data_IF_269133347521
#
_entry.id   IF_269133347521
#
_cell.length_a   1.000
_cell.length_b   1.000
_cell.length_c   1.000
_cell.angle_alpha   90.00
_cell.angle_beta   90.00
_cell.angle_gamma   90.00
#
_symmetry.space_group_name_H-M   'P 1'
#
loop_
_entity.id
_entity.type
_entity.pdbx_description
1 polymer ?
#
# COMPACT_ATOMS: atom_id res chain seq x y z
N UNK A 1 -1.41 -7.94 -16.48
CA UNK A 1 -1.57 -8.28 -14.97
C UNK A 1 -3.25 -8.02 -14.41
N UNK A 2 -3.95 -9.33 -14.14
CA UNK A 2 -4.90 -9.02 -14.84
C UNK A 2 -6.04 -9.07 -13.83
N UNK A 3 -5.41 -9.34 -12.35
CA UNK A 3 -5.97 -9.62 -10.87
C UNK A 3 -5.60 -8.74 -9.69
N UNK A 4 -5.89 -8.04 -9.10
CA UNK A 4 -5.53 -7.92 -7.22
C UNK A 4 -5.00 -8.75 -7.05
N UNK A 5 -3.69 -8.82 -6.44
CA UNK A 5 -3.73 -9.85 -5.68
C UNK A 5 -3.80 -9.72 -4.69
N UNK A 6 -4.57 -10.66 -4.05
CA UNK A 6 -5.43 -10.64 -2.92
C UNK A 6 -4.37 -12.06 -1.66
N UNK A 7 -3.58 -12.55 -2.42
CA UNK A 7 -3.08 -13.10 -1.91
C UNK A 7 -1.91 -13.48 -0.47
N UNK A 8 -2.08 -13.39 0.57
CA UNK A 8 -0.75 -13.09 1.66
C UNK A 8 0.30 -12.48 0.95
N UNK A 9 0.59 -11.53 1.31
CA UNK A 9 0.13 -10.59 2.28
C UNK A 9 -0.86 -9.84 2.16
N UNK A 10 -1.36 -9.43 1.34
CA UNK A 10 -2.29 -8.60 0.25
C UNK A 10 -3.74 -8.92 1.25
N UNK A 11 -4.04 -9.92 1.63
CA UNK A 11 -5.13 -10.37 2.27
C UNK A 11 -5.75 -9.31 3.90
N UNK A 12 -4.06 -9.59 4.23
CA UNK A 12 -4.24 -9.08 5.89
C UNK A 12 -4.44 -7.36 6.25
N UNK A 13 -2.86 -7.09 4.86
CA UNK A 13 -2.64 -5.70 4.73
C UNK A 13 -3.31 -4.80 3.59
N UNK A 14 -3.59 -3.86 3.35
CA UNK A 14 -3.60 -3.12 1.86
C UNK A 14 -2.03 -2.85 1.37
N UNK A 15 -1.30 -2.63 2.06
CA UNK A 15 -0.13 -2.16 1.71
C UNK A 15 0.94 -2.58 2.46
N UNK A 16 1.13 -3.81 1.77
CA UNK A 16 2.14 -4.66 2.90
C UNK A 16 3.64 -4.13 2.93
N UNK A 17 4.09 -3.64 1.86
CA UNK A 17 5.45 -3.20 1.15
C UNK A 17 5.41 -2.04 2.17
N UNK A 18 4.85 -1.02 2.44
CA UNK A 18 4.71 0.04 3.17
C UNK A 18 4.70 -0.09 4.53
N UNK A 19 4.27 -0.90 5.21
CA UNK A 19 4.29 -1.38 6.55
C UNK A 19 4.98 -2.11 6.65
N UNK A 20 5.52 -3.20 5.98
CA UNK A 20 6.42 -3.86 6.33
C UNK A 20 7.92 -3.23 6.43
N UNK A 21 8.40 -1.75 5.44
CA UNK A 21 9.33 -1.45 5.38
C UNK A 21 9.34 -0.52 6.91
N UNK A 22 8.51 0.31 7.29
CA UNK A 22 8.22 1.05 8.29
C UNK A 22 8.69 0.02 9.55
N UNK A 23 8.62 -1.10 9.44
CA UNK A 23 8.69 -2.11 10.82
C UNK A 23 10.53 -2.22 10.86
N UNK A 24 10.71 -2.95 9.76
CA UNK A 24 12.21 -2.86 9.38
C UNK A 24 12.91 -1.18 9.75
N UNK A 25 12.71 -0.48 9.79
CA UNK A 25 13.76 0.87 10.66
C UNK A 25 12.92 0.76 11.85
N UNK A 26 11.70 1.00 12.55
CA UNK A 26 11.54 0.75 13.64
C UNK A 26 12.43 -0.41 14.70
N UNK A 27 12.68 -1.63 13.63
CA UNK A 27 13.55 -2.41 14.21
C UNK A 27 14.69 -2.03 14.65
N UNK A 28 15.29 -1.79 12.99
CA UNK A 28 16.52 -1.02 13.24
C UNK A 28 16.80 0.09 14.39
N UNK A 29 16.39 0.89 14.48
CA UNK A 29 15.99 2.05 14.93
C UNK A 29 16.57 1.47 16.77
N UNK A 30 15.31 0.16 17.11
CA UNK A 30 15.44 -0.14 18.71
C UNK A 30 16.49 -1.07 19.04
N UNK A 31 17.10 -1.86 17.80
CA UNK A 31 18.17 -2.31 17.85
C UNK A 31 20.05 -1.76 17.77
N UNK A 32 19.85 -0.07 17.51
CA UNK A 32 20.67 0.65 17.90
C UNK A 32 20.85 1.34 18.76
N UNK A 33 19.50 1.16 19.53
CA UNK A 33 18.93 1.82 20.66
C UNK A 33 18.72 3.69 20.48
N UNK A 34 19.05 3.68 19.09
CA UNK A 34 18.97 5.36 19.03
C UNK A 34 17.50 5.79 18.70
N UNK A 35 17.28 6.86 19.65
CA UNK A 35 16.10 7.66 19.51
C UNK A 35 15.90 8.28 17.84
N UNK A 36 17.02 9.38 17.73
CA UNK A 36 17.44 9.57 15.63
C UNK A 36 16.34 8.57 14.84
N UNK A 37 16.78 7.28 15.23
CA UNK A 37 16.57 6.24 14.04
C UNK A 37 14.72 6.39 14.16
N UNK A 38 14.04 6.56 15.31
CA UNK A 38 12.35 6.37 15.97
C UNK A 38 11.94 7.90 14.54
N UNK A 39 12.45 8.79 14.86
CA UNK A 39 12.07 10.33 14.63
C UNK A 39 12.58 10.03 13.23
N UNK A 40 13.54 9.43 11.98
CA UNK A 40 13.24 8.87 10.87
C UNK A 40 12.38 8.31 10.47
N UNK A 41 12.15 6.90 10.96
CA UNK A 41 11.45 6.19 10.97
C UNK A 41 9.86 6.62 10.95
N UNK A 42 9.45 7.97 11.61
CA UNK A 42 8.14 8.60 11.86
C UNK A 42 7.85 9.47 10.27
N UNK A 43 9.38 10.14 10.36
CA UNK A 43 9.32 11.11 8.58
C UNK A 43 8.76 10.22 8.06
N UNK A 44 9.56 9.08 7.54
CA UNK A 44 9.60 8.08 6.57
C UNK A 44 7.84 7.21 6.14
N UNK A 45 7.44 7.43 7.56
CA UNK A 45 5.95 6.67 7.52
C UNK A 45 5.20 7.75 7.19
N UNK A 46 5.22 9.43 7.34
CA UNK A 46 4.24 10.37 7.15
C UNK A 46 4.73 10.45 5.23
N UNK A 47 5.95 10.37 5.18
CA UNK A 47 6.20 9.99 3.44
C UNK A 47 5.12 8.88 2.96
N UNK A 48 5.43 8.07 3.94
CA UNK A 48 4.34 7.01 3.07
C UNK A 48 2.83 7.42 2.85
N UNK A 49 2.43 7.80 3.91
CA UNK A 49 1.07 7.92 4.04
C UNK A 49 0.35 9.18 2.67
N UNK A 50 1.38 9.88 2.71
CA UNK A 50 1.10 11.41 1.94
C UNK A 50 1.13 10.16 0.14
N UNK A 51 2.37 9.46 -0.04
CA UNK A 51 1.99 8.50 -0.91
C UNK A 51 1.30 7.88 -1.39
N UNK A 52 0.59 6.82 -0.63
CA UNK A 52 -0.98 6.19 -0.12
C UNK A 52 -1.90 7.22 -0.33
N UNK A 53 -2.03 8.08 -0.22
CA UNK A 53 -3.18 9.46 -0.23
C UNK A 53 -3.11 9.50 -1.77
N UNK A 54 -2.12 9.45 -2.74
CA UNK A 54 -1.83 9.49 -4.06
C UNK A 54 -2.26 7.86 -4.72
N UNK A 55 -1.61 7.14 -4.29
CA UNK A 55 -1.45 5.56 -5.09
C UNK A 55 -3.26 5.09 -4.52
N UNK A 56 -4.10 5.30 -3.36
CA UNK A 56 -5.00 4.53 -3.09
C UNK A 56 -6.17 5.39 -4.36
N UNK A 57 -6.22 6.36 -4.49
CA UNK A 57 -7.24 7.08 -5.75
C UNK A 57 -7.11 6.36 -7.03
N UNK A 58 -5.65 6.64 -6.94
CA UNK A 58 -5.34 5.94 -8.70
C UNK A 58 -5.77 4.16 -9.07
N UNK A 59 -5.64 3.58 -7.77
CA UNK A 59 -5.94 2.42 -7.52
C UNK A 59 -7.69 2.17 -7.71
N UNK A 60 -7.97 2.97 -6.63
CA UNK A 60 -9.62 2.43 -6.98
C UNK A 60 -10.07 3.22 -8.42
N UNK A 61 -9.54 3.90 -8.68
CA UNK A 61 -9.63 4.66 -9.96
C UNK A 61 -9.82 3.56 -11.21
N UNK A 62 -8.50 2.67 -11.27
CA UNK A 62 -8.21 1.70 -12.08
C UNK A 62 -9.27 0.44 -12.05
N UNK A 63 -9.39 0.02 -10.55
CA UNK A 63 -10.45 -1.41 -10.57
C UNK A 63 -11.81 -0.59 -10.70
N UNK A 64 -12.01 0.68 -10.09
CA UNK A 64 -13.47 0.86 -10.71
C UNK A 64 -13.64 1.24 -12.02
N UNK A 65 -12.89 1.71 -13.04
CA UNK A 65 -13.15 1.78 -14.66
C UNK A 65 -13.23 0.27 -15.33
N UNK A 66 -12.23 -0.76 -14.59
CA UNK A 66 -12.38 -2.43 -14.64
C UNK A 66 -13.57 -2.55 -14.52
N UNK A 67 -13.80 -2.53 -13.61
CA UNK A 67 -15.48 -3.01 -12.79
C UNK A 67 -16.38 -2.51 -14.40
N UNK A 68 -16.51 -1.24 -14.62
CA UNK A 68 -17.39 -0.76 -15.01
C UNK A 68 -17.30 -1.28 -16.89
N UNK A 69 -16.34 -1.55 -17.34
CA UNK A 69 -15.80 -2.08 -18.68
C UNK A 69 -16.37 -3.52 -18.67
N UNK A 70 -16.39 -4.09 -17.43
CA UNK A 70 -16.55 -5.70 -17.54
C UNK A 70 -18.27 -5.56 -17.26
N UNK A 71 -18.66 -5.22 -16.79
CA UNK A 71 -19.56 -5.23 -16.67
C UNK A 71 -20.77 -4.56 -18.31
N UNK A 72 -20.48 -3.46 -18.80
CA UNK A 72 -20.84 -3.38 -20.29
C UNK A 72 -20.56 -4.50 -21.09
N UNK A 73 -19.37 -4.98 -21.30
CA UNK A 73 -19.29 -6.42 -22.06
C UNK A 73 -19.78 -7.43 -22.09
N UNK A 74 -20.51 -7.73 -20.39
CA UNK A 74 -21.56 -8.45 -19.90
C UNK A 74 -22.69 -8.33 -20.53
N UNK A 75 -22.74 -7.02 -21.23
CA UNK A 75 -24.29 -6.52 -21.26
C UNK A 75 -24.19 -6.13 -22.84
N UNK A 76 -23.64 -7.18 -23.50
CA UNK A 76 -23.79 -6.69 -24.76
C UNK A 76 -23.85 -8.54 -25.63
N UNK A 77 -23.30 -9.14 -24.50
CA UNK A 77 -23.51 -10.47 -24.94
C UNK A 77 -24.92 -11.22 -24.51
#
# INVERSE_FOLDING_TARGET
MDKRVEGFPFNVVENPMYVGSTICFVAGALWYEKPAGLFITLYVYIVYQIALAFEGPFTSMIYSTRAKNTASVKKEL
#
